data_IF_763750272319
#
_entry.id   IF_763750272319
#
_cell.length_a   1.000
_cell.length_b   1.000
_cell.length_c   1.000
_cell.angle_alpha   90.00
_cell.angle_beta   90.00
_cell.angle_gamma   90.00
#
_symmetry.space_group_name_H-M   'P 1'
#
loop_
_entity.id
_entity.type
_entity.pdbx_description
1 polymer ?
#
# COMPACT_ATOMS: atom_id res chain seq x y z
N UNK A 1 0.29 -8.22 -16.59
CA UNK A 1 1.25 -7.36 -16.41
C UNK A 1 2.26 -7.79 -15.65
N UNK A 2 3.55 -7.46 -16.27
CA UNK A 2 4.70 -7.78 -15.29
C UNK A 2 5.12 -6.71 -14.01
N UNK A 3 5.64 -6.49 -13.22
CA UNK A 3 6.19 -5.89 -12.11
C UNK A 3 6.93 -4.82 -12.84
N UNK A 4 7.90 -5.15 -14.06
CA UNK A 4 8.80 -4.18 -14.79
C UNK A 4 8.02 -3.08 -15.19
N UNK A 5 6.99 -2.87 -15.68
CA UNK A 5 6.44 -1.60 -16.29
C UNK A 5 5.66 -0.74 -14.95
N UNK A 6 6.57 -1.12 -13.49
CA UNK A 6 5.24 -0.30 -12.84
C UNK A 6 6.47 0.33 -12.14
N UNK A 7 6.05 1.58 -12.25
CA UNK A 7 7.15 2.80 -11.10
C UNK A 7 7.23 2.43 -10.06
N UNK A 8 7.88 1.97 -9.58
CA UNK A 8 7.71 2.06 -7.68
C UNK A 8 9.01 3.35 -7.45
N UNK A 9 8.52 3.57 -6.30
CA UNK A 9 7.66 3.59 -5.28
C UNK A 9 5.96 3.75 -5.72
N UNK A 10 5.18 2.82 -5.28
CA UNK A 10 3.93 3.01 -6.11
C UNK A 10 2.99 3.03 -4.41
N UNK A 11 1.90 4.01 -4.70
CA UNK A 11 1.10 4.31 -3.24
C UNK A 11 -0.20 4.10 -3.58
N UNK A 12 -1.05 3.62 -3.04
CA UNK A 12 -1.96 2.72 -2.85
C UNK A 12 -3.12 3.38 -1.45
N UNK A 13 -4.73 3.60 -1.78
CA UNK A 13 -5.32 3.26 -0.87
C UNK A 13 -6.91 2.37 -0.77
N UNK A 14 -6.95 2.16 0.02
CA UNK A 14 -8.25 1.28 0.11
C UNK A 14 -9.08 2.53 0.32
N UNK A 15 -10.67 2.51 -0.56
CA UNK A 15 -11.64 3.02 -1.04
C UNK A 15 -12.46 3.37 0.17
N UNK A 16 -12.34 2.44 1.46
CA UNK A 16 -12.59 2.64 2.76
C UNK A 16 -11.71 3.98 3.71
N UNK A 17 -10.90 4.30 3.08
CA UNK A 17 -9.91 5.36 3.84
C UNK A 17 -8.85 5.25 5.10
N UNK A 18 -9.19 3.78 5.69
CA UNK A 18 -8.93 2.81 6.81
C UNK A 18 -7.25 2.75 5.98
N UNK A 19 -7.23 2.07 5.52
CA UNK A 19 -6.24 1.52 4.94
C UNK A 19 -5.22 2.12 3.63
N UNK A 20 -3.98 2.69 3.92
CA UNK A 20 -2.80 2.70 2.72
C UNK A 20 -1.91 1.81 2.63
N UNK A 21 -1.16 2.09 1.63
CA UNK A 21 -0.22 1.29 1.01
C UNK A 21 0.71 1.67 0.49
N UNK A 22 2.24 1.66 0.57
CA UNK A 22 3.12 2.22 -0.20
C UNK A 22 4.15 1.31 -0.28
N UNK A 23 3.95 0.64 -1.38
CA UNK A 23 4.96 -0.36 -2.14
C UNK A 23 5.78 -0.01 -3.07
N UNK A 24 6.98 -0.14 -1.70
CA UNK A 24 8.55 -0.26 -2.25
C UNK A 24 8.80 -1.21 -3.15
N UNK A 25 8.97 -2.53 -3.19
CA UNK A 25 8.95 -3.68 -4.07
C UNK A 25 8.08 -4.30 -3.97
N UNK A 26 7.78 -5.17 -5.33
CA UNK A 26 7.11 -6.18 -4.74
C UNK A 26 7.35 -7.43 -3.64
N UNK A 27 8.71 -6.96 -3.05
CA UNK A 27 8.93 -8.06 -1.50
C UNK A 27 8.92 -7.18 -0.28
N UNK A 28 8.96 -5.58 -0.45
CA UNK A 28 8.69 -4.71 0.60
C UNK A 28 7.62 -3.60 0.28
N UNK A 29 6.84 -3.33 1.61
CA UNK A 29 5.91 -2.35 1.33
C UNK A 29 5.33 -1.71 2.56
N UNK A 30 4.97 -0.77 3.03
CA UNK A 30 4.53 -0.29 4.27
C UNK A 30 3.10 0.10 4.08
N UNK A 31 2.30 -0.98 4.70
CA UNK A 31 1.06 -0.31 5.11
C UNK A 31 0.71 0.35 6.22
N UNK A 32 -0.61 1.37 6.18
CA UNK A 32 -0.69 2.09 7.45
C UNK A 32 -2.37 1.73 7.47
N UNK A 33 -2.83 1.04 8.73
CA UNK A 33 -4.31 1.20 8.75
C UNK A 33 -4.25 2.22 10.07
N UNK A 34 -5.58 2.85 9.90
CA UNK A 34 -6.65 3.78 10.76
C UNK A 34 -7.26 3.16 11.58
N UNK A 35 -7.35 2.79 12.93
CA UNK A 35 -7.57 1.97 13.91
C UNK A 35 -8.54 2.90 14.67
N UNK A 36 -9.95 3.62 14.70
CA UNK A 36 -10.40 4.19 15.36
C UNK A 36 -9.79 5.94 14.75
N UNK A 37 -9.04 6.45 16.21
CA UNK A 37 -8.30 7.18 16.41
C UNK A 37 -6.43 7.30 15.82
N UNK A 38 -6.42 5.44 16.11
CA UNK A 38 -4.92 5.40 16.05
C UNK A 38 -4.33 5.59 14.55
N UNK A 39 -3.67 5.52 14.19
CA UNK A 39 -2.62 5.00 12.89
C UNK A 39 -1.74 3.67 13.21
N UNK A 40 -1.71 2.92 12.68
CA UNK A 40 -1.09 1.95 12.46
C UNK A 40 -0.22 1.94 11.07
N UNK A 41 1.48 2.28 11.80
CA UNK A 41 2.14 1.87 10.33
C UNK A 41 2.84 0.73 10.76
N UNK A 42 2.94 0.00 9.52
CA UNK A 42 3.65 -1.19 9.45
C UNK A 42 4.60 -1.70 8.26
N UNK A 43 5.71 -1.89 8.26
CA UNK A 43 6.22 -2.29 7.50
C UNK A 43 6.68 -3.82 7.02
N UNK A 44 5.97 -4.58 5.98
CA UNK A 44 6.04 -6.06 5.50
C UNK A 44 6.95 -6.19 5.11
N UNK A 45 7.50 -6.95 4.71
CA UNK A 45 8.65 -8.36 3.97
C UNK A 45 8.33 -9.08 3.50
N UNK A 46 7.76 -8.71 1.92
CA UNK A 46 6.76 -10.21 1.57
C UNK A 46 8.05 -11.11 1.29
N UNK A 47 8.37 -12.02 2.50
CA UNK A 47 8.70 -13.03 2.41
C UNK A 47 8.09 -14.34 2.00
N UNK A 48 6.92 -13.90 2.47
CA UNK A 48 6.25 -15.29 2.25
C UNK A 48 5.32 -15.13 0.88
N UNK A 49 4.48 -16.38 0.61
CA UNK A 49 4.06 -16.26 -1.11
C UNK A 49 2.64 -15.62 -0.49
N UNK A 50 1.58 -15.55 0.36
CA UNK A 50 0.90 -14.77 0.42
C UNK A 50 0.77 -13.57 -0.08
N UNK A 51 2.13 -13.43 1.12
CA UNK A 51 2.15 -11.51 1.29
C UNK A 51 2.79 -11.18 -0.47
N UNK A 52 3.38 -11.95 -0.55
CA UNK A 52 4.37 -11.64 -2.39
C UNK A 52 2.69 -11.61 -3.60
N UNK A 53 1.97 -12.55 -2.85
CA UNK A 53 0.08 -12.45 -3.25
C UNK A 53 -0.58 -11.08 -3.25
N UNK A 54 -0.33 -10.75 -2.02
CA UNK A 54 -1.14 -9.53 -1.74
C UNK A 54 -0.75 -8.42 -2.69
N UNK A 55 0.32 -8.08 -2.04
CA UNK A 55 1.45 -6.93 -3.34
C UNK A 55 0.92 -7.11 -4.93
N UNK A 56 0.92 -8.22 -5.12
CA UNK A 56 0.26 -8.94 -6.24
C UNK A 56 -0.68 -8.08 -6.65
N UNK A 57 -2.07 -8.35 -6.12
CA UNK A 57 -3.55 -8.02 -6.11
C UNK A 57 -3.86 -6.59 -5.73
N UNK A 58 -2.56 -5.87 -5.06
CA UNK A 58 -2.76 -4.48 -4.45
C UNK A 58 -1.93 -3.36 -5.95
N UNK A 59 -1.82 -4.56 -6.66
CA UNK A 59 -0.88 -3.64 -7.90
C UNK A 59 -1.60 -4.04 -9.10
N UNK A 60 -2.20 -4.96 -9.54
CA UNK A 60 -2.90 -5.20 -10.29
C UNK A 60 -4.33 -5.71 -10.46
N UNK A 61 -4.52 -5.83 -9.42
CA UNK A 61 -6.13 -6.30 -9.09
C UNK A 61 -6.64 -5.12 -8.28
N UNK A 62 -5.67 -3.80 -7.53
CA UNK A 62 -6.88 -2.57 -6.92
C UNK A 62 -7.95 -2.22 -7.41
N UNK A 63 -8.13 -2.37 -8.42
CA UNK A 63 -8.84 -1.07 -9.18
C UNK A 63 -10.41 -0.90 -8.29
N UNK A 64 -10.97 -2.45 -7.61
CA UNK A 64 -12.25 -2.32 -7.07
C UNK A 64 -12.22 -1.46 -5.74
N UNK A 65 -11.21 -2.74 -5.07
CA UNK A 65 -10.82 -2.45 -3.81
C UNK A 65 -10.15 -0.83 -3.35
N UNK A 66 -9.31 -0.45 -3.74
CA UNK A 66 -8.37 0.69 -3.87
C UNK A 66 -8.17 1.62 -5.02
N UNK A 67 -7.43 2.76 -4.95
CA UNK A 67 -7.42 3.66 -5.36
C UNK A 67 -5.69 4.25 -5.74
N UNK A 68 -5.61 4.94 -6.65
CA UNK A 68 -3.94 5.16 -6.77
C UNK A 68 -4.07 6.52 -6.20
N UNK A 69 -2.66 6.95 -4.88
CA UNK A 69 -3.28 8.09 -4.21
C UNK A 69 -1.13 8.39 -4.81
N UNK A 70 -1.34 9.91 -4.44
CA UNK A 70 0.13 9.79 -4.70
C UNK A 70 1.07 10.43 -3.43
N UNK A 71 2.46 10.63 -3.42
CA UNK A 71 3.30 10.38 -2.18
C UNK A 71 3.03 11.02 -1.36
N UNK A 72 2.57 12.28 -1.59
CA UNK A 72 2.30 13.86 -1.29
C UNK A 72 1.10 13.47 0.36
N UNK A 73 0.09 12.48 -0.73
CA UNK A 73 -1.86 12.02 -0.18
C UNK A 73 -1.07 11.30 1.67
N UNK A 74 -0.29 9.73 0.67
CA UNK A 74 0.59 9.03 1.52
C UNK A 74 1.09 9.85 3.18
N UNK A 75 2.15 10.89 2.47
CA UNK A 75 2.22 11.49 4.08
C UNK A 75 2.24 12.48 4.20
N UNK A 76 1.72 12.64 4.22
CA UNK A 76 -0.19 13.60 4.78
C UNK A 76 -0.57 12.88 6.12
N UNK A 77 -1.52 11.43 5.67
CA UNK A 77 -1.43 10.47 6.10
C UNK A 77 -0.36 9.96 7.89
N UNK A 78 0.55 10.00 7.05
CA UNK A 78 1.43 9.68 7.81
C UNK A 78 1.75 10.53 9.17
N UNK A 79 1.83 11.53 8.61
CA UNK A 79 3.12 13.09 9.56
C UNK A 79 1.72 13.34 10.33
N UNK A 80 0.33 13.10 9.94
CA UNK A 80 -0.97 13.83 10.89
C UNK A 80 -0.72 12.81 12.44
N UNK A 81 -0.45 13.66 13.29
CA UNK A 81 -0.21 12.74 14.32
C UNK A 81 -1.11 13.49 15.55
#
# INVERSE_FOLDING_TARGET
MKFEDIHFPVYRKYKNNKSYFKIIHPRLFEEIQIIGSKKLVREVNALQLPEMNFVHDLVFNYSDMAVEIDSLEYSAIRDTI
#
